data_IF_997710148207
#
_entry.id   IF_997710148207
#
_cell.length_a   1.000
_cell.length_b   1.000
_cell.length_c   1.000
_cell.angle_alpha   90.00
_cell.angle_beta   90.00
_cell.angle_gamma   90.00
#
_symmetry.space_group_name_H-M   'P 1'
#
loop_
_entity.id
_entity.type
_entity.pdbx_description
1 polymer ?
#
# COMPACT_ATOMS: atom_id res chain seq x y z
N UNK A 1 -30.22 -11.79 -3.14
CA UNK A 1 -30.10 -12.64 -2.12
C UNK A 1 -29.16 -11.93 -1.47
N UNK A 2 -29.20 -11.57 -0.16
CA UNK A 2 -28.05 -10.30 0.60
C UNK A 2 -27.78 -11.37 1.74
N UNK A 3 -26.26 -10.45 1.96
CA UNK A 3 -25.56 -10.85 3.34
C UNK A 3 -24.81 -12.40 3.31
N UNK A 4 -23.62 -12.48 3.94
CA UNK A 4 -23.32 -11.75 4.84
C UNK A 4 -21.55 -11.99 5.31
N UNK A 5 -20.60 -10.97 5.58
CA UNK A 5 -19.97 -10.86 6.90
C UNK A 5 -20.26 -10.26 7.89
N UNK A 6 -20.06 -10.38 8.94
CA UNK A 6 -18.55 -10.30 9.41
C UNK A 6 -18.70 -11.23 10.46
N UNK A 7 -17.41 -11.91 11.48
CA UNK A 7 -17.26 -12.15 12.87
C UNK A 7 -15.99 -12.36 13.79
N UNK A 8 -15.33 -11.37 13.87
CA UNK A 8 -14.13 -11.08 14.50
C UNK A 8 -14.59 -10.43 15.91
N UNK A 9 -14.59 -11.26 16.97
CA UNK A 9 -14.89 -10.62 18.23
C UNK A 9 -13.77 -10.48 19.21
N UNK A 10 -13.34 -9.88 19.85
CA UNK A 10 -12.35 -10.21 21.26
C UNK A 10 -12.86 -9.84 22.16
N UNK A 11 -12.69 -10.78 23.17
CA UNK A 11 -13.30 -11.57 24.13
C UNK A 11 -13.07 -10.13 25.18
N UNK A 12 -14.51 -9.88 26.54
CA UNK A 12 -13.95 -9.28 27.42
C UNK A 12 -13.82 -9.41 28.41
N UNK A 13 -12.95 -8.75 29.25
CA UNK A 13 -12.36 -9.07 30.24
C UNK A 13 -13.20 -9.14 31.56
N UNK A 14 -13.66 -9.62 32.85
CA UNK A 14 -14.50 -9.57 33.60
C UNK A 14 -14.02 -8.66 34.42
N UNK A 15 -14.66 -7.63 34.93
CA UNK A 15 -14.35 -6.86 36.31
C UNK A 15 -15.05 -7.50 37.41
N UNK A 16 -14.95 -8.20 38.53
CA UNK A 16 -15.53 -7.97 39.81
C UNK A 16 -14.30 -7.25 40.70
N UNK A 17 -14.88 -6.43 41.61
CA UNK A 17 -16.26 -6.14 42.15
C UNK A 17 -15.68 -6.73 43.80
N UNK A 18 -15.59 -5.43 44.50
CA UNK A 18 -14.99 -5.32 46.27
C UNK A 18 -16.29 -6.53 46.88
N UNK A 19 -15.69 -6.96 47.90
CA UNK A 19 -16.67 -7.46 48.74
C UNK A 19 -15.40 -7.19 50.55
N UNK A 20 -15.75 -6.19 50.60
CA UNK A 20 -15.86 -5.95 52.17
C UNK A 20 -16.34 -6.68 53.15
N UNK A 21 -15.63 -7.88 54.05
CA UNK A 21 -16.66 -7.56 55.30
C UNK A 21 -15.70 -8.10 56.83
N UNK A 22 -15.22 -7.68 57.27
CA UNK A 22 -14.93 -7.92 58.74
C UNK A 22 -14.64 -9.31 59.73
N UNK A 23 -13.49 -9.60 59.95
CA UNK A 23 -13.68 -10.82 60.95
C UNK A 23 -12.22 -9.78 61.85
N UNK A 24 -12.94 -8.95 62.65
CA UNK A 24 -12.53 -8.83 64.05
C UNK A 24 -11.78 -9.79 65.09
N UNK A 25 -10.52 -10.84 65.35
CA UNK A 25 -10.36 -11.27 66.74
C UNK A 25 -8.85 -12.17 66.91
N UNK A 26 -8.47 -11.18 67.94
CA UNK A 26 -7.29 -12.21 68.98
C UNK A 26 -5.90 -12.73 67.73
N UNK A 27 -5.10 -10.90 68.44
CA UNK A 27 -4.43 -11.10 69.60
C UNK A 27 -3.09 -10.19 69.42
N UNK A 28 -3.02 -9.10 70.78
CA UNK A 28 -1.76 -8.38 70.69
C UNK A 28 -0.76 -9.43 71.25
N UNK A 29 0.59 -8.74 70.08
CA UNK A 29 1.64 -9.34 71.05
C UNK A 29 1.97 -8.40 71.60
N UNK A 30 2.62 -8.39 73.10
CA UNK A 30 3.14 -7.75 73.77
C UNK A 30 4.82 -7.15 73.31
N UNK A 31 4.72 -5.81 73.52
CA UNK A 31 6.51 -4.94 73.71
C UNK A 31 7.33 -5.88 73.39
N UNK A 32 7.86 -5.79 72.39
CA UNK A 32 9.04 -6.08 72.01
C UNK A 32 10.09 -4.67 71.78
N UNK A 33 10.47 -4.42 72.67
CA UNK A 33 11.46 -3.57 73.07
C UNK A 33 12.51 -2.69 71.41
N UNK A 34 12.33 -2.39 70.78
CA UNK A 34 12.96 -1.37 69.87
C UNK A 34 13.69 -1.05 70.44
N UNK A 35 14.76 -1.41 69.65
CA UNK A 35 16.22 -1.05 69.70
C UNK A 35 15.95 0.45 68.79
N UNK A 36 17.19 1.42 68.80
CA UNK A 36 17.09 2.75 68.24
C UNK A 36 16.35 2.35 66.40
N UNK A 37 15.09 3.35 65.77
CA UNK A 37 14.76 3.29 64.74
C UNK A 37 16.13 4.29 64.29
N UNK A 38 16.77 3.29 63.02
CA UNK A 38 17.45 4.30 62.04
C UNK A 38 16.36 4.23 60.91
N UNK A 39 16.57 5.39 60.36
CA UNK A 39 15.89 5.69 59.39
C UNK A 39 16.65 5.22 58.46
N UNK A 40 15.76 4.37 56.55
CA UNK A 40 16.82 4.28 55.76
C UNK A 40 17.06 5.46 55.36
N UNK A 41 18.41 5.73 54.76
CA UNK A 41 18.75 6.40 54.36
C UNK A 41 18.23 7.26 53.17
N UNK A 42 17.89 8.41 53.14
CA UNK A 42 17.42 9.54 51.85
C UNK A 42 17.95 8.78 50.71
N UNK A 43 16.99 8.07 49.90
CA UNK A 43 17.37 7.21 48.57
C UNK A 43 18.02 8.56 47.67
N UNK A 44 19.16 9.16 47.69
CA UNK A 44 19.40 9.76 46.39
C UNK A 44 19.02 9.34 45.22
N UNK A 45 18.80 10.15 44.35
CA UNK A 45 18.27 9.65 43.20
C UNK A 45 19.36 9.62 42.15
N UNK A 46 19.61 8.30 41.66
CA UNK A 46 20.71 7.88 40.73
C UNK A 46 21.26 8.92 39.82
N UNK A 47 22.61 9.88 40.21
CA UNK A 47 22.62 10.61 39.42
C UNK A 47 23.32 10.46 38.28
N UNK A 48 22.98 10.44 37.22
CA UNK A 48 23.17 9.47 35.94
C UNK A 48 24.64 10.68 35.72
N UNK A 49 26.02 10.41 35.19
CA UNK A 49 27.36 10.80 34.80
C UNK A 49 27.15 11.50 33.75
N UNK A 50 27.95 12.50 33.41
CA UNK A 50 27.76 13.02 31.90
C UNK A 50 27.60 12.08 30.96
N UNK A 51 28.63 11.28 31.17
CA UNK A 51 28.69 10.03 29.85
C UNK A 51 27.39 9.13 29.49
N UNK A 52 26.86 8.61 30.52
CA UNK A 52 25.38 8.06 30.87
C UNK A 52 24.71 8.59 30.35
N UNK A 53 24.69 10.29 30.25
CA UNK A 53 23.56 10.96 29.92
C UNK A 53 23.85 11.10 28.52
N UNK A 54 25.05 11.39 28.09
CA UNK A 54 26.12 11.34 26.26
C UNK A 54 25.26 9.83 25.53
N UNK A 55 25.43 8.73 26.40
CA UNK A 55 25.36 7.58 25.60
C UNK A 55 23.72 7.26 25.83
N UNK A 56 23.24 8.06 26.53
CA UNK A 56 21.72 7.96 26.12
C UNK A 56 20.87 8.40 25.19
N UNK A 57 21.59 9.95 24.89
CA UNK A 57 21.09 10.46 23.52
C UNK A 57 21.53 10.23 22.43
N UNK A 58 22.95 9.82 22.21
CA UNK A 58 23.32 9.12 20.91
C UNK A 58 22.37 7.85 20.47
N UNK A 59 21.96 7.18 21.51
CA UNK A 59 21.23 6.05 21.48
C UNK A 59 19.53 6.38 20.98
N UNK A 60 19.19 7.41 21.23
CA UNK A 60 17.75 7.82 21.24
C UNK A 60 17.97 8.53 19.25
N UNK A 61 18.95 9.21 19.28
CA UNK A 61 19.77 9.66 17.80
C UNK A 61 19.65 8.16 16.68
N UNK A 62 20.45 7.17 17.11
CA UNK A 62 20.41 5.98 17.02
C UNK A 62 19.02 5.56 16.14
N UNK A 63 18.60 5.13 17.57
CA UNK A 63 17.06 4.86 17.21
C UNK A 63 15.86 5.93 16.49
N UNK A 64 16.11 7.12 16.22
CA UNK A 64 15.63 7.81 15.30
C UNK A 64 16.03 8.14 13.43
N UNK A 65 17.04 7.29 13.69
CA UNK A 65 17.97 7.22 11.90
C UNK A 65 17.51 5.93 11.78
N UNK A 66 17.59 4.88 12.49
CA UNK A 66 17.07 3.69 12.00
C UNK A 66 15.80 3.13 12.25
N UNK A 67 15.02 4.12 12.37
CA UNK A 67 13.28 4.39 12.09
C UNK A 67 12.91 5.33 10.46
N UNK A 68 14.05 6.18 10.51
CA UNK A 68 13.83 6.93 9.15
C UNK A 68 14.81 6.24 7.71
N UNK A 69 15.66 5.41 8.51
CA UNK A 69 16.23 3.80 7.14
C UNK A 69 15.04 3.06 6.78
N UNK A 70 14.01 2.52 8.21
CA UNK A 70 12.55 1.66 7.60
C UNK A 70 11.95 2.31 6.72
N UNK A 71 11.47 3.73 7.03
CA UNK A 71 10.50 4.42 6.41
C UNK A 71 11.49 4.95 4.71
N UNK A 72 12.18 4.80 4.66
CA UNK A 72 13.07 4.75 2.97
C UNK A 72 12.71 3.54 2.71
N UNK A 73 13.24 2.62 3.53
CA UNK A 73 13.19 1.20 2.86
C UNK A 73 11.77 0.84 2.50
N UNK A 74 10.94 1.21 2.86
CA UNK A 74 9.67 0.95 2.67
C UNK A 74 8.98 1.62 1.52
N UNK A 75 9.95 3.11 1.51
CA UNK A 75 9.27 3.90 -0.11
C UNK A 75 10.26 3.16 -1.23
N UNK A 76 11.33 2.82 -0.98
CA UNK A 76 12.09 2.24 -2.25
C UNK A 76 11.04 1.07 -2.21
N UNK A 77 10.61 0.27 -1.68
CA UNK A 77 9.68 -0.96 -2.27
C UNK A 77 8.68 -0.48 -2.69
N UNK A 78 7.71 0.39 -2.07
CA UNK A 78 6.80 1.08 -2.73
C UNK A 78 6.95 1.58 -4.51
N UNK A 79 7.82 2.35 -4.16
CA UNK A 79 8.33 2.92 -6.18
C UNK A 79 9.18 1.73 -6.76
N UNK A 80 9.78 0.73 -6.10
CA UNK A 80 10.21 -0.11 -7.06
C UNK A 80 8.96 -1.10 -7.66
N UNK A 81 7.78 -1.19 -6.93
CA UNK A 81 6.60 -2.08 -7.50
C UNK A 81 5.35 -0.92 -8.50
N UNK A 82 5.60 0.53 -8.01
CA UNK A 82 5.33 1.12 -8.87
C UNK A 82 5.80 1.18 -10.26
N UNK A 83 7.06 1.13 -10.35
CA UNK A 83 8.19 0.96 -11.07
C UNK A 83 8.05 -0.29 -12.03
N UNK A 84 7.66 -1.43 -11.54
CA UNK A 84 7.35 -2.94 -12.59
C UNK A 84 5.83 -2.53 -12.83
N UNK A 85 4.80 -2.18 -12.47
CA UNK A 85 3.66 -1.41 -12.66
C UNK A 85 3.88 -0.80 -14.66
N UNK A 86 4.30 0.16 -14.14
CA UNK A 86 4.87 1.52 -15.44
C UNK A 86 5.03 0.58 -16.62
N UNK A 87 5.83 -0.20 -15.94
CA UNK A 87 6.86 -1.19 -17.21
C UNK A 87 6.01 -2.14 -17.89
N UNK A 88 4.80 -2.70 -17.05
CA UNK A 88 3.53 -3.67 -17.81
C UNK A 88 2.78 -2.53 -18.28
N UNK A 89 2.20 -1.31 -17.78
CA UNK A 89 1.45 -0.67 -18.88
C UNK A 89 2.10 -0.43 -20.13
N UNK A 90 3.33 0.15 -19.79
CA UNK A 90 4.37 0.66 -21.76
C UNK A 90 4.11 -0.99 -21.94
N UNK A 91 4.57 -2.06 -21.96
CA UNK A 91 4.32 -2.84 -22.77
C UNK A 91 3.00 -3.07 -23.47
N UNK A 92 1.53 -3.37 -22.31
CA UNK A 92 0.55 -2.80 -23.23
C UNK A 92 0.50 -2.02 -23.93
N UNK A 93 0.50 -0.97 -23.99
CA UNK A 93 0.64 0.18 -24.80
C UNK A 93 1.31 -0.35 -26.12
N UNK A 94 2.30 -0.52 -26.05
CA UNK A 94 3.12 -0.99 -27.24
C UNK A 94 2.99 -1.64 -28.17
N UNK A 95 1.80 -2.86 -27.42
CA UNK A 95 1.35 -4.23 -28.09
C UNK A 95 -0.26 -3.59 -28.81
N UNK A 96 -1.07 -2.40 -28.01
CA UNK A 96 -1.80 -1.83 -28.97
C UNK A 96 -1.80 -1.05 -29.98
N UNK A 97 -0.66 -0.46 -29.84
CA UNK A 97 0.05 0.78 -30.69
C UNK A 97 0.52 -0.34 -32.03
N UNK A 98 1.10 -1.15 -31.89
CA UNK A 98 1.43 -2.34 -33.25
C UNK A 98 -0.21 -3.11 -33.76
N UNK A 99 -0.59 -3.23 -32.70
CA UNK A 99 -2.12 -3.69 -33.01
C UNK A 99 -3.04 -2.90 -34.28
N UNK A 100 -3.03 -1.05 -33.19
CA UNK A 100 -3.97 -0.28 -34.27
C UNK A 100 -2.89 -0.14 -35.64
N UNK A 101 -1.39 -0.18 -35.85
CA UNK A 101 -0.63 0.04 -37.05
C UNK A 101 -1.28 -0.53 -38.37
N UNK A 102 -1.31 -2.36 -37.93
CA UNK A 102 -1.95 -3.26 -38.73
C UNK A 102 -3.02 -2.72 -39.49
N UNK A 103 -3.96 -3.07 -38.33
CA UNK A 103 -5.42 -2.59 -39.06
C UNK A 103 -5.40 -1.11 -39.82
N UNK A 104 -4.74 -0.12 -39.91
CA UNK A 104 -4.26 1.28 -40.38
C UNK A 104 -4.20 0.40 -41.90
N UNK A 105 -3.03 -0.42 -41.50
CA UNK A 105 -2.56 -1.02 -43.31
C UNK A 105 -3.50 -2.04 -43.75
N UNK A 106 -4.22 -2.41 -43.28
CA UNK A 106 -5.28 -2.89 -43.58
C UNK A 106 -6.51 -2.57 -44.04
N UNK A 107 -6.90 -1.27 -43.84
CA UNK A 107 -7.74 -0.36 -44.22
C UNK A 107 -7.12 0.28 -45.20
N UNK A 108 -5.71 0.97 -45.43
CA UNK A 108 -5.21 1.31 -46.55
C UNK A 108 -5.34 0.62 -47.84
N UNK A 109 -5.10 -0.88 -48.02
CA UNK A 109 -5.03 -1.79 -48.57
C UNK A 109 -6.56 -1.82 -49.55
N UNK A 110 -7.56 -1.59 -48.27
CA UNK A 110 -8.79 -2.33 -48.71
C UNK A 110 -9.38 -0.11 -49.37
N UNK A 111 -8.81 0.54 -48.75
CA UNK A 111 -9.26 1.57 -49.51
C UNK A 111 -8.71 1.65 -51.13
N UNK A 112 -7.52 1.50 -51.19
CA UNK A 112 -6.86 1.12 -52.70
C UNK A 112 -7.62 0.24 -53.30
N UNK A 113 -7.59 -1.01 -52.90
CA UNK A 113 -8.50 -1.61 -53.72
C UNK A 113 -10.06 -0.88 -53.89
N UNK A 114 -10.15 -0.43 -53.38
CA UNK A 114 -11.91 0.59 -53.53
C UNK A 114 -11.83 1.74 -54.21
N UNK A 115 -10.72 1.90 -54.56
CA UNK A 115 -10.11 3.05 -55.41
C UNK A 115 -10.23 2.64 -56.98
N UNK A 116 -9.00 1.30 -57.32
CA UNK A 116 -8.96 0.85 -58.28
C UNK A 116 -10.40 0.00 -59.12
N UNK A 117 -11.02 -0.24 -57.79
CA UNK A 117 -12.39 -0.83 -58.83
C UNK A 117 -13.50 0.26 -59.15
N UNK A 118 -13.62 1.62 -58.53
CA UNK A 118 -14.00 3.00 -58.94
C UNK A 118 -13.64 3.15 -60.19
N UNK A 119 -12.81 2.96 -60.47
CA UNK A 119 -11.71 3.40 -62.08
C UNK A 119 -12.20 2.24 -62.54
N UNK A 120 -12.08 1.03 -62.73
CA UNK A 120 -12.60 -0.05 -63.59
C UNK A 120 -14.06 0.19 -63.89
N UNK A 121 -14.71 0.76 -62.89
CA UNK A 121 -16.37 1.13 -63.50
C UNK A 121 -16.27 2.42 -64.41
N UNK A 122 -15.65 3.38 -64.08
CA UNK A 122 -15.58 4.23 -64.99
C UNK A 122 -15.08 4.23 -66.10
N UNK A 123 -14.12 3.23 -66.34
CA UNK A 123 -13.93 2.32 -67.85
C UNK A 123 -15.25 1.55 -68.46
N UNK A 124 -15.56 1.09 -67.60
CA UNK A 124 -16.51 0.09 -68.36
C UNK A 124 -17.59 1.36 -68.59
N UNK A 125 -18.55 1.81 -67.77
CA UNK A 125 -19.27 2.80 -67.93
C UNK A 125 -18.85 3.94 -69.18
N UNK A 126 -17.93 3.95 -69.41
CA UNK A 126 -17.36 4.99 -70.31
C UNK A 126 -17.01 4.42 -71.89
N UNK A 127 -17.24 2.87 -72.18
CA UNK A 127 -16.91 1.89 -72.89
C UNK A 127 -18.27 1.29 -73.43
N UNK A 128 -19.50 1.76 -72.65
CA UNK A 128 -20.83 1.17 -72.45
C UNK A 128 -21.22 2.71 -73.25
N UNK A 129 -21.24 3.55 -72.70
CA UNK A 129 -21.89 4.74 -73.81
C UNK A 129 -21.21 4.79 -74.97
N UNK A 130 -19.90 4.70 -75.40
CA UNK A 130 -19.55 4.59 -76.36
C UNK A 130 -20.23 3.26 -77.34
N UNK A 131 -20.51 2.16 -76.78
CA UNK A 131 -21.04 1.20 -77.41
C UNK A 131 -22.43 1.60 -77.80
N UNK A 132 -23.26 2.03 -77.04
CA UNK A 132 -24.80 2.62 -77.20
C UNK A 132 -24.81 3.59 -78.33
N UNK A 133 -24.23 4.37 -78.21
CA UNK A 133 -24.00 5.57 -79.49
C UNK A 133 -23.65 5.00 -80.56
N UNK A 134 -22.95 3.99 -80.75
CA UNK A 134 -22.56 3.37 -82.26
C UNK A 134 -24.13 2.34 -82.47
N UNK A 135 -24.63 2.07 -81.37
CA UNK A 135 -26.35 1.22 -81.69
C UNK A 135 -27.11 2.13 -82.01
N UNK A 136 -27.21 3.22 -81.87
CA UNK A 136 -28.29 4.37 -82.14
C UNK A 136 -28.08 4.89 -83.84
#
# INVERSE_FOLDING_TARGET
MPGSKPNHKPASKPTQQLLFSEALHHKRPTHIKTGPHVSPPPTEPFRMSDKEHSTTMDMQEITAVSRRIEGMDASITSLTLETKSMRSDIAGFQSRVTGLEQRMGSLETQVDTSQDRDQDLLYLSSKLTDMEDRSR
#
